data_IF_021127782362
#
_entry.id   IF_021127782362
#
_cell.length_a   1.000
_cell.length_b   1.000
_cell.length_c   1.000
_cell.angle_alpha   90.00
_cell.angle_beta   90.00
_cell.angle_gamma   90.00
#
_symmetry.space_group_name_H-M   'P 1'
#
loop_
_entity.id
_entity.type
_entity.pdbx_description
1 polymer ?
#
# COMPACT_ATOMS: atom_id res chain seq x y z
N UNK A 1 24.57 -0.79 -1.02
CA UNK A 1 25.10 0.15 -1.24
C UNK A 1 24.74 1.36 -0.30
N UNK A 2 23.23 1.73 -0.92
CA UNK A 2 22.42 2.21 -0.77
C UNK A 2 20.86 2.31 0.40
N UNK A 3 21.25 1.40 1.05
CA UNK A 3 20.16 0.60 1.83
C UNK A 3 18.93 1.14 1.81
N UNK A 4 18.34 0.83 0.16
CA UNK A 4 17.05 1.08 0.24
C UNK A 4 16.04 0.49 0.60
N UNK A 5 14.98 0.98 1.32
CA UNK A 5 13.86 0.95 1.76
C UNK A 5 13.13 -0.36 0.91
N UNK A 6 12.37 0.21 0.00
CA UNK A 6 11.86 -0.71 -1.09
C UNK A 6 11.94 -0.45 -2.45
N UNK A 7 11.75 -1.05 -3.14
CA UNK A 7 11.57 -1.27 -4.73
C UNK A 7 9.80 -0.88 -4.86
N UNK A 8 9.54 0.17 -5.15
CA UNK A 8 7.77 0.75 -5.49
C UNK A 8 7.17 0.05 -6.86
N UNK A 9 6.42 -0.32 -7.36
CA UNK A 9 5.85 -0.86 -8.69
C UNK A 9 7.02 -0.52 -9.58
N UNK A 10 8.01 -2.11 -9.51
CA UNK A 10 9.13 -1.95 -10.39
C UNK A 10 8.90 -2.52 -11.80
N UNK A 11 7.73 -3.94 -11.63
CA UNK A 11 7.06 -4.03 -12.83
C UNK A 11 5.83 -3.57 -13.02
N UNK A 12 5.08 -4.08 -14.41
CA UNK A 12 3.63 -3.45 -14.29
C UNK A 12 2.73 -4.59 -13.73
N UNK A 13 1.82 -4.42 -13.31
CA UNK A 13 0.82 -4.87 -12.39
C UNK A 13 0.13 -6.05 -12.95
N UNK A 14 -0.20 -6.36 -14.23
CA UNK A 14 -0.62 -7.63 -14.48
C UNK A 14 0.65 -8.51 -15.04
N UNK A 15 2.09 -8.06 -14.66
CA UNK A 15 3.07 -8.98 -14.93
C UNK A 15 2.99 -9.39 -13.12
N UNK A 16 2.60 -10.38 -12.47
CA UNK A 16 3.01 -10.72 -11.08
C UNK A 16 4.12 -11.91 -11.27
N UNK A 17 3.67 -13.21 -12.37
CA UNK A 17 5.01 -14.27 -12.63
C UNK A 17 6.55 -12.99 -12.43
N UNK A 18 6.62 -11.99 -13.58
CA UNK A 18 7.88 -11.33 -13.26
C UNK A 18 7.77 -10.61 -12.08
N UNK A 19 7.21 -9.80 -11.35
CA UNK A 19 7.28 -9.30 -10.05
C UNK A 19 7.92 -10.82 -9.45
N UNK A 20 6.85 -11.85 -9.21
CA UNK A 20 7.50 -12.95 -7.75
C UNK A 20 9.10 -13.40 -8.65
N UNK A 21 9.61 -13.25 -9.62
CA UNK A 21 10.51 -13.58 -10.13
C UNK A 21 12.00 -12.65 -9.37
N UNK A 22 11.68 -11.24 -10.01
CA UNK A 22 11.87 -10.09 -9.59
C UNK A 22 12.24 -10.30 -7.86
N UNK A 23 11.37 -10.62 -7.07
CA UNK A 23 11.18 -10.72 -5.41
C UNK A 23 12.14 -11.93 -5.48
N UNK A 24 12.23 -13.25 -5.90
CA UNK A 24 13.63 -14.19 -5.34
C UNK A 24 14.93 -13.66 -6.37
N UNK A 25 14.91 -12.58 -6.69
CA UNK A 25 16.52 -12.39 -7.79
C UNK A 25 17.38 -10.90 -6.84
N UNK A 26 16.30 -9.81 -5.93
CA UNK A 26 16.93 -9.15 -5.10
C UNK A 26 16.48 -9.32 -3.83
N UNK A 27 17.49 -8.48 -2.98
CA UNK A 27 17.83 -8.09 -1.31
C UNK A 27 16.58 -7.22 -1.36
N UNK A 28 16.33 -6.12 -2.30
CA UNK A 28 15.06 -5.22 -1.64
C UNK A 28 13.81 -5.59 -2.00
N UNK A 29 12.91 -5.11 -0.55
CA UNK A 29 11.86 -5.57 -0.42
C UNK A 29 10.88 -4.78 -1.62
N UNK A 30 9.75 -5.64 -2.38
CA UNK A 30 9.26 -4.60 -3.29
C UNK A 30 7.99 -4.74 -2.32
N UNK A 31 7.43 -3.21 -2.75
CA UNK A 31 6.18 -2.57 -2.42
C UNK A 31 5.23 -2.43 -3.61
N UNK A 32 3.73 -3.05 -3.38
CA UNK A 32 3.01 -3.36 -4.85
C UNK A 32 1.59 -2.91 -4.13
N UNK A 33 0.88 -2.74 -5.01
CA UNK A 33 -0.79 -3.09 -4.87
C UNK A 33 -1.53 -1.59 -5.58
N UNK A 34 -0.74 -0.70 -5.55
CA UNK A 34 -1.62 0.72 -5.80
C UNK A 34 -2.59 0.59 -7.09
N UNK A 35 -1.96 -0.71 -8.09
CA UNK A 35 -2.58 -0.76 -9.58
C UNK A 35 -3.44 -2.22 -9.44
N UNK A 36 -3.56 -2.73 -7.83
CA UNK A 36 -4.28 -3.90 -7.82
C UNK A 36 -5.82 -3.68 -7.12
N UNK A 37 -6.30 -4.71 -7.63
CA UNK A 37 -7.75 -4.65 -7.55
C UNK A 37 -8.57 -5.86 -6.71
N UNK A 38 -9.36 -5.54 -5.41
CA UNK A 38 -10.24 -6.66 -4.55
C UNK A 38 -9.02 -7.89 -3.83
N UNK A 39 -9.80 -8.19 -2.95
CA UNK A 39 -8.55 -9.50 -2.51
C UNK A 39 -8.63 -10.47 -3.18
N UNK A 40 -8.95 -10.26 -3.89
CA UNK A 40 -8.19 -11.70 -5.39
C UNK A 40 -7.14 -11.41 -5.76
N UNK A 41 -6.53 -10.28 -6.17
CA UNK A 41 -5.53 -10.10 -7.08
C UNK A 41 -4.27 -10.11 -5.78
N UNK A 42 -4.50 -9.31 -5.15
CA UNK A 42 -3.99 -9.73 -3.21
C UNK A 42 -3.54 -10.99 -2.97
N UNK A 43 -4.70 -11.51 -3.02
CA UNK A 43 -3.86 -13.33 -2.53
C UNK A 43 -3.18 -13.90 -3.61
N UNK A 44 -3.50 -13.30 -5.08
CA UNK A 44 -2.75 -13.88 -5.77
C UNK A 44 -1.44 -13.22 -5.45
N UNK A 45 -0.56 -12.09 -5.36
CA UNK A 45 0.75 -11.61 -5.04
C UNK A 45 0.88 -12.18 -4.18
N UNK A 46 0.26 -12.34 -2.96
CA UNK A 46 0.35 -13.10 -1.46
C UNK A 46 1.24 -14.70 -1.57
N UNK A 47 0.41 -15.29 -2.35
CA UNK A 47 0.47 -16.78 -2.88
C UNK A 47 1.85 -16.91 -3.51
N UNK A 48 1.94 -15.81 -4.68
CA UNK A 48 3.26 -16.25 -5.68
C UNK A 48 4.66 -15.72 -4.90
N UNK A 49 4.41 -14.37 -3.76
CA UNK A 49 5.35 -13.99 -2.79
C UNK A 49 6.24 -13.04 -3.66
N UNK A 50 5.53 -12.27 -4.29
CA UNK A 50 5.30 -11.46 -5.46
C UNK A 50 5.51 -9.96 -4.65
N UNK A 51 5.19 -9.61 -3.30
CA UNK A 51 4.95 -8.55 -2.73
C UNK A 51 5.52 -9.10 -1.61
N UNK A 52 6.09 -7.55 -0.74
CA UNK A 52 6.89 -7.93 0.91
C UNK A 52 6.21 -6.48 1.89
N UNK A 53 5.55 -5.71 1.06
CA UNK A 53 5.04 -4.45 1.88
C UNK A 53 3.43 -4.34 0.50
N UNK A 54 2.24 -4.37 0.72
CA UNK A 54 1.14 -4.35 0.86
C UNK A 54 0.52 -2.71 0.51
N UNK A 55 0.74 -2.16 -0.77
CA UNK A 55 -0.03 -0.97 -0.93
C UNK A 55 -1.30 -0.69 -1.85
N UNK A 56 -2.20 -1.16 -1.20
CA UNK A 56 -3.91 -1.17 -1.31
C UNK A 56 -4.05 0.21 -1.30
N UNK A 57 -4.36 0.45 -2.78
CA UNK A 57 -5.26 2.27 -3.03
C UNK A 57 -6.68 1.85 -2.30
N UNK A 58 -7.34 2.57 -1.40
CA UNK A 58 -8.39 2.76 -0.79
C UNK A 58 -9.81 2.97 -2.44
N UNK A 59 -9.21 4.01 -3.15
CA UNK A 59 -10.48 4.46 -3.82
C UNK A 59 -10.33 3.73 -5.35
N UNK A 60 -9.03 2.56 -5.04
CA UNK A 60 -9.29 2.23 -6.35
C UNK A 60 -9.47 -0.09 -5.63
N UNK A 61 -8.90 -0.23 -4.84
CA UNK A 61 -8.94 -1.50 -4.42
C UNK A 61 -10.34 -2.03 -4.58
N UNK A 62 -11.31 -1.56 -4.03
CA UNK A 62 -12.74 -1.73 -4.10
C UNK A 62 -13.18 -1.17 -2.42
N UNK A 63 -13.02 -0.39 -2.04
CA UNK A 63 -12.81 0.92 -0.76
C UNK A 63 -12.96 -0.06 0.33
N UNK A 64 -13.20 0.97 1.20
CA UNK A 64 -12.75 0.49 2.87
C UNK A 64 -13.35 -0.67 3.24
N UNK A 65 -14.33 -1.48 3.00
CA UNK A 65 -14.83 -2.58 2.98
C UNK A 65 -13.78 -4.14 2.12
N UNK A 66 -13.08 -3.92 1.16
CA UNK A 66 -12.49 -4.29 0.93
C UNK A 66 -10.80 -4.40 1.27
N UNK A 67 -10.80 -2.91 1.58
CA UNK A 67 -9.12 -2.82 2.20
C UNK A 67 -9.14 -3.80 3.88
N UNK A 68 -9.94 -3.71 4.52
CA UNK A 68 -9.88 -4.63 5.72
C UNK A 68 -9.79 -5.91 5.12
N UNK A 69 -10.29 -6.66 4.26
CA UNK A 69 -10.26 -7.95 4.19
C UNK A 69 -8.77 -8.11 3.68
N UNK A 70 -8.42 -7.26 2.40
CA UNK A 70 -6.90 -7.44 2.23
C UNK A 70 -6.15 -7.40 3.34
N UNK A 71 -6.13 -6.21 4.41
CA UNK A 71 -5.20 -5.98 5.66
C UNK A 71 -5.13 -7.46 6.09
N UNK A 72 -6.33 -8.11 6.40
CA UNK A 72 -6.65 -8.84 7.66
C UNK A 72 -5.90 -10.17 7.08
N UNK A 73 -6.17 -10.21 4.86
CA UNK A 73 -5.35 -11.45 4.61
C UNK A 73 -3.52 -11.30 4.82
N UNK A 74 -3.30 -9.69 4.62
CA UNK A 74 -1.93 -9.52 4.51
C UNK A 74 -1.37 -9.75 5.96
N UNK A 75 -2.10 -9.61 7.19
CA UNK A 75 -1.58 -9.90 8.43
C UNK A 75 -1.35 -11.06 8.38
N UNK A 76 -2.23 -12.10 8.19
CA UNK A 76 -2.06 -13.95 7.98
C UNK A 76 -0.92 -14.51 6.98
N UNK A 77 -0.49 -13.55 6.27
CA UNK A 77 0.87 -13.66 5.34
C UNK A 77 1.72 -13.36 6.37
N UNK A 78 1.73 -12.30 7.51
CA UNK A 78 2.82 -11.33 8.19
C UNK A 78 3.37 -10.34 7.25
N UNK A 79 2.38 -10.37 6.18
CA UNK A 79 2.66 -8.54 5.90
C UNK A 79 2.35 -7.42 5.77
N UNK A 80 3.26 -6.41 6.44
CA UNK A 80 2.78 -5.52 6.43
C UNK A 80 1.60 -4.41 5.23
N UNK A 81 1.31 -3.52 6.01
CA UNK A 81 0.36 -2.61 4.87
C UNK A 81 0.81 -0.96 5.10
N UNK A 82 1.02 -0.64 3.44
CA UNK A 82 1.32 1.07 3.66
C UNK A 82 0.74 1.31 2.72
N UNK A 83 -0.58 1.73 2.38
CA UNK A 83 -1.83 2.18 1.46
C UNK A 83 -1.25 3.56 0.62
N UNK A 84 -1.64 2.98 -0.48
CA UNK A 84 -1.34 3.89 -1.28
C UNK A 84 -2.39 5.13 -1.54
N UNK A 85 -2.01 6.09 -1.40
CA UNK A 85 -2.65 7.48 -1.77
C UNK A 85 -4.06 7.56 -1.38
N UNK A 86 -4.65 8.02 -0.36
CA UNK A 86 -6.05 8.69 -0.10
C UNK A 86 -6.03 9.32 1.11
N UNK A 87 -4.77 10.48 1.89
CA UNK A 87 -4.71 10.69 3.03
C UNK A 87 -5.65 10.64 3.90
N UNK A 88 -6.95 11.07 3.72
CA UNK A 88 -7.81 11.37 4.61
C UNK A 88 -8.58 10.13 5.02
N UNK A 89 -8.61 9.37 4.48
CA UNK A 89 -9.12 7.81 4.62
C UNK A 89 -8.24 6.84 4.90
N UNK A 90 -7.31 6.56 4.31
CA UNK A 90 -6.12 6.00 4.66
C UNK A 90 -5.31 5.87 5.91
N UNK A 91 -5.41 7.52 6.23
CA UNK A 91 -4.82 7.92 8.08
C UNK A 91 -5.49 6.72 8.74
N UNK A 92 -6.40 7.08 9.00
CA UNK A 92 -7.30 6.23 10.27
C UNK A 92 -7.32 5.17 9.94
N UNK A 93 -6.98 4.50 8.52
CA UNK A 93 -7.49 2.99 8.10
C UNK A 93 -6.38 2.22 8.48
N UNK A 94 -5.16 2.95 8.48
CA UNK A 94 -3.37 2.14 8.69
C UNK A 94 -3.56 2.14 10.13
N UNK A 95 -3.81 3.39 11.15
CA UNK A 95 -4.01 2.70 12.37
C UNK A 95 -5.11 1.96 13.22
N UNK A 96 -5.68 0.97 12.04
CA UNK A 96 -7.38 0.71 13.01
C UNK A 96 -6.45 -0.62 12.30
N UNK A 97 -5.68 -1.01 11.51
CA UNK A 97 -5.15 -2.29 11.58
C UNK A 97 -3.86 -3.19 12.07
N UNK A 98 -3.40 -4.50 12.48
CA UNK A 98 -2.31 -4.83 13.06
C UNK A 98 -1.24 -4.70 12.64
N UNK A 99 -1.16 -4.84 11.32
CA UNK A 99 0.02 -4.63 10.35
C UNK A 99 -0.01 -3.25 9.47
N UNK A 100 -0.25 -2.26 10.02
CA UNK A 100 -0.27 -0.94 9.30
C UNK A 100 1.69 -0.43 9.77
N UNK A 101 2.25 -0.24 8.48
CA UNK A 101 3.56 0.65 9.03
C UNK A 101 3.53 2.43 9.38
N UNK A 102 3.42 2.67 7.70
CA UNK A 102 2.76 4.26 7.88
C UNK A 102 1.84 4.59 6.71
N UNK A 103 2.02 5.80 6.87
CA UNK A 103 0.63 6.28 5.89
C UNK A 103 1.74 6.96 4.54
N UNK A 104 1.22 7.03 3.48
CA UNK A 104 1.82 7.77 2.45
C UNK A 104 1.50 8.74 2.52
N UNK A 105 2.26 10.00 2.47
CA UNK A 105 1.88 11.56 2.04
C UNK A 105 2.11 11.82 0.91
N UNK A 106 1.21 12.13 0.23
CA UNK A 106 1.92 12.89 -1.25
C UNK A 106 1.70 14.57 -1.57
N UNK A 107 2.86 15.38 -0.82
CA UNK A 107 2.34 17.08 -1.18
C UNK A 107 1.91 17.75 -2.39
N UNK A 108 2.15 16.96 -3.57
CA UNK A 108 2.23 17.36 -4.66
C UNK A 108 0.21 17.42 -5.01
N UNK A 109 -0.47 16.33 -4.09
CA UNK A 109 -1.84 15.87 -4.41
C UNK A 109 -2.88 16.46 -3.00
N UNK A 110 -2.06 16.86 -2.00
CA UNK A 110 -2.48 17.71 -0.92
C UNK A 110 -3.47 18.96 -1.25
N UNK A 111 -2.76 19.56 -2.47
CA UNK A 111 -3.27 21.08 -2.43
C UNK A 111 -4.39 20.65 -3.32
N UNK A 112 -4.85 20.26 -3.81
CA UNK A 112 -6.37 20.07 -4.85
C UNK A 112 -7.62 19.32 -3.84
N UNK A 113 -7.04 17.99 -3.30
CA UNK A 113 -7.83 17.04 -2.35
C UNK A 113 -8.43 18.09 -1.13
N UNK A 114 -7.35 18.25 -0.45
CA UNK A 114 -7.88 19.26 0.66
C UNK A 114 -8.26 20.07 1.06
N UNK A 115 -8.44 20.82 -0.49
CA UNK A 115 -9.79 21.73 -0.74
C UNK A 115 -10.85 20.83 -0.51
N UNK A 116 -11.25 19.74 -0.43
CA UNK A 116 -13.11 19.11 -0.83
C UNK A 116 -13.41 18.93 0.66
N UNK A 117 -12.23 19.23 1.83
CA UNK A 117 -12.13 19.08 3.05
C UNK A 117 -12.53 20.48 4.12
N UNK A 118 -13.11 20.48 4.98
CA UNK A 118 -13.35 21.64 6.02
C UNK A 118 -12.05 21.74 6.69
N UNK A 119 -11.50 20.34 7.58
CA UNK A 119 -10.23 21.01 8.06
C UNK A 119 -9.33 19.01 7.91
N UNK A 120 -9.06 19.09 7.04
CA UNK A 120 -7.73 18.16 6.18
C UNK A 120 -6.98 17.72 7.56
N UNK A 121 -6.91 16.58 7.35
CA UNK A 121 -5.46 16.03 8.30
C UNK A 121 -4.43 16.21 7.33
N UNK A 122 -3.13 17.00 8.92
CA UNK A 122 -1.95 17.44 7.69
C UNK A 122 -1.09 17.19 8.38
N UNK A 123 -0.04 16.46 8.58
CA UNK A 123 1.07 15.83 8.58
C UNK A 123 1.91 17.07 9.37
N UNK A 124 1.96 17.01 10.74
CA UNK A 124 3.11 17.85 11.47
C UNK A 124 4.32 17.20 11.99
N UNK A 125 5.52 17.59 11.62
CA UNK A 125 6.86 17.16 11.73
C UNK A 125 6.96 15.95 10.67
N UNK A 126 5.67 15.19 10.12
CA UNK A 126 5.82 13.87 10.03
C UNK A 126 5.06 12.73 10.52
N UNK A 127 3.98 13.23 11.81
CA UNK A 127 2.98 13.00 12.19
C UNK A 127 1.58 13.65 11.91
N UNK A 128 0.80 12.44 12.08
CA UNK A 128 -1.04 12.92 12.42
C UNK A 128 -1.49 12.73 13.93
#
# INVERSE_FOLDING_TARGET
>A
QYDIYWLEEPILADEINNLAKLAKETSIPIAVGENHYTKWEFKELMEQRAVEIVQADIGKCGGVTEFIKIAAMADAYGLPMCPHHTEYVDAPLVAAIPNGLFHEYIHEFFVPMGQVFIDPIKPENGEI
#
